data_IF_573670693505
#
_entry.id   IF_573670693505
#
_cell.length_a   1.000
_cell.length_b   1.000
_cell.length_c   1.000
_cell.angle_alpha   90.00
_cell.angle_beta   90.00
_cell.angle_gamma   90.00
#
_symmetry.space_group_name_H-M   'P 1'
#
loop_
_entity.id
_entity.type
_entity.pdbx_description
1 polymer ?
#
# COMPACT_ATOMS: atom_id res chain seq x y z
N UNK A 1 5.54 8.73 -1.66
CA UNK A 1 6.03 7.86 -0.78
C UNK A 1 6.63 7.50 0.63
N UNK A 2 6.64 6.68 1.06
CA UNK A 2 7.67 6.51 2.14
C UNK A 2 9.39 6.68 2.18
N UNK A 3 9.43 7.55 2.71
CA UNK A 3 11.27 7.75 2.36
C UNK A 3 12.24 6.66 2.62
N UNK A 4 12.10 6.16 3.61
CA UNK A 4 12.90 5.01 3.71
C UNK A 4 12.39 3.69 3.02
N UNK A 5 11.52 4.02 1.73
CA UNK A 5 11.68 2.61 0.49
C UNK A 5 11.91 3.63 -0.70
N UNK A 6 12.56 4.86 -0.79
CA UNK A 6 13.21 5.23 -1.83
C UNK A 6 13.99 4.71 -2.47
N UNK A 7 14.79 4.19 -2.30
CA UNK A 7 16.08 2.78 -2.61
C UNK A 7 15.52 1.97 -3.05
N UNK A 8 14.67 1.78 -2.56
CA UNK A 8 13.63 0.20 -3.21
C UNK A 8 13.05 0.36 -4.33
N UNK A 9 13.93 -0.18 -5.46
CA UNK A 9 13.51 -0.35 -6.74
C UNK A 9 12.94 -1.88 -7.29
N UNK A 10 11.57 -2.01 -7.62
CA UNK A 10 10.84 -2.97 -8.41
C UNK A 10 10.82 -3.02 -9.59
N UNK A 11 10.72 -4.49 -10.25
CA UNK A 11 10.99 -4.64 -11.84
C UNK A 11 9.78 -4.57 -12.26
N UNK A 12 9.17 -4.94 -13.29
CA UNK A 12 7.99 -4.82 -14.17
C UNK A 12 7.04 -5.56 -13.56
N UNK A 13 7.12 -7.16 -13.33
CA UNK A 13 6.46 -7.76 -13.08
C UNK A 13 6.58 -7.85 -11.71
N UNK A 14 7.04 -7.53 -10.84
CA UNK A 14 6.41 -6.72 -9.04
C UNK A 14 6.16 -6.09 -9.43
N UNK A 15 6.04 -4.86 -9.79
CA UNK A 15 5.26 -3.29 -9.63
C UNK A 15 3.81 -3.97 -10.34
N UNK A 16 3.52 -4.48 -11.38
CA UNK A 16 2.24 -5.34 -11.75
C UNK A 16 1.53 -5.99 -10.73
N UNK A 17 2.55 -7.09 -10.29
CA UNK A 17 1.96 -7.66 -9.00
C UNK A 17 1.29 -6.99 -8.06
N UNK A 18 2.69 -5.93 -7.53
CA UNK A 18 2.29 -4.93 -6.38
C UNK A 18 0.89 -4.53 -6.63
N UNK A 19 0.90 -3.94 -7.55
CA UNK A 19 -0.27 -2.68 -8.16
C UNK A 19 -1.61 -3.98 -8.01
N UNK A 20 -1.95 -5.12 -8.42
CA UNK A 20 -2.94 -5.68 -8.42
C UNK A 20 -3.31 -6.19 -6.82
N UNK A 21 -2.06 -6.13 -6.27
CA UNK A 21 -2.23 -6.75 -4.77
C UNK A 21 -2.95 -5.23 -3.54
N UNK A 22 -2.67 -4.45 -4.28
CA UNK A 22 -3.43 -3.20 -3.55
C UNK A 22 -4.41 -2.90 -3.84
N UNK A 23 -4.82 -2.85 -5.25
CA UNK A 23 -6.36 -3.12 -5.79
C UNK A 23 -6.79 -4.07 -5.49
N UNK A 24 -6.64 -5.03 -4.92
CA UNK A 24 -7.54 -6.21 -3.84
C UNK A 24 -7.22 -5.58 -2.77
N UNK A 25 -6.87 -5.20 -1.84
CA UNK A 25 -6.53 -4.52 -0.59
C UNK A 25 -7.42 -3.40 -0.60
N UNK A 26 -7.84 -2.76 -1.40
CA UNK A 26 -8.62 -1.53 -2.09
C UNK A 26 -9.97 -1.93 -2.42
N UNK A 27 -10.26 -3.38 -2.51
CA UNK A 27 -11.99 -3.59 -3.00
C UNK A 27 -12.46 -4.82 -1.63
N UNK A 28 -11.68 -4.66 -0.79
CA UNK A 28 -12.01 -5.44 0.71
C UNK A 28 -13.48 -5.01 1.25
N UNK A 29 -13.62 -4.19 1.63
CA UNK A 29 -15.00 -3.73 1.78
C UNK A 29 -16.06 -3.44 0.64
N UNK A 30 -15.79 -3.96 0.06
CA UNK A 30 -16.46 -3.93 -1.56
C UNK A 30 -16.61 -2.80 -2.08
N UNK A 31 -16.13 -1.70 -1.67
CA UNK A 31 -16.35 -0.84 -2.75
C UNK A 31 -14.69 0.67 -2.78
N UNK A 32 -13.97 0.31 -4.06
CA UNK A 32 -12.75 1.26 -4.39
C UNK A 32 -12.85 2.70 -4.12
N UNK A 33 -12.80 3.51 -3.21
CA UNK A 33 -12.87 4.50 -2.75
C UNK A 33 -11.49 5.54 -3.86
N UNK A 34 -12.05 6.69 -4.58
CA UNK A 34 -11.82 7.23 -5.06
C UNK A 34 -10.04 7.83 -4.68
N UNK A 35 -9.94 7.97 -4.04
CA UNK A 35 -8.58 7.89 -2.81
C UNK A 35 -7.84 6.99 -2.94
N UNK A 36 -8.28 5.58 -3.00
CA UNK A 36 -7.74 4.44 -2.88
C UNK A 36 -6.92 3.97 -4.16
N UNK A 37 -7.59 4.62 -5.18
CA UNK A 37 -7.18 4.26 -6.85
C UNK A 37 -6.09 5.34 -6.96
N UNK A 38 -6.59 6.66 -6.42
CA UNK A 38 -5.64 7.47 -6.51
C UNK A 38 -4.20 7.28 -6.42
N UNK A 39 -4.29 6.91 -4.97
CA UNK A 39 -2.83 6.28 -4.66
C UNK A 39 -2.22 5.22 -5.02
N UNK A 40 -3.01 4.37 -5.68
CA UNK A 40 -2.36 3.04 -6.73
C UNK A 40 -1.64 3.37 -7.85
N UNK A 41 -2.65 4.47 -8.03
CA UNK A 41 -2.02 4.95 -9.69
C UNK A 41 -0.95 6.04 -9.28
N UNK A 42 -0.41 6.58 -8.01
CA UNK A 42 0.71 7.28 -8.04
C UNK A 42 1.16 6.45 -7.75
N UNK A 43 1.65 5.37 -7.13
CA UNK A 43 2.67 4.53 -6.89
C UNK A 43 3.10 3.50 -7.88
N UNK A 44 2.11 3.14 -8.86
CA UNK A 44 2.01 2.55 -9.91
C UNK A 44 2.89 3.88 -10.99
N UNK A 45 2.50 4.91 -11.54
CA UNK A 45 3.49 5.44 -12.15
C UNK A 45 4.73 6.28 -11.51
N UNK A 46 5.00 6.15 -10.29
CA UNK A 46 6.27 6.52 -9.61
C UNK A 46 7.49 4.71 -10.41
N UNK A 47 6.57 3.70 -9.91
CA UNK A 47 7.59 2.72 -10.28
C UNK A 47 7.63 2.40 -12.10
N UNK A 48 6.63 2.98 -12.46
CA UNK A 48 6.92 2.73 -13.92
C UNK A 48 8.33 3.58 -14.61
N UNK A 49 8.20 5.15 -13.88
CA UNK A 49 9.28 6.15 -14.60
C UNK A 49 9.54 6.27 -15.33
N UNK A 50 8.21 6.79 -16.43
CA UNK A 50 7.84 6.99 -17.47
C UNK A 50 8.16 5.53 -18.84
N UNK A 51 8.50 4.39 -18.08
CA UNK A 51 8.33 3.33 -19.12
C UNK A 51 7.60 3.46 -19.80
N UNK A 52 7.11 3.37 -21.25
CA UNK A 52 6.28 3.09 -22.36
C UNK A 52 5.85 1.67 -22.41
N UNK A 53 6.32 0.88 -22.11
CA UNK A 53 6.30 -0.84 -22.35
C UNK A 53 5.50 -1.42 -21.29
N UNK A 54 5.11 -0.33 -20.53
CA UNK A 54 4.22 -1.53 -19.20
C UNK A 54 2.84 -1.07 -19.75
N UNK A 55 1.66 -2.53 -18.95
CA UNK A 55 0.68 -2.55 -18.99
C UNK A 55 -0.19 -1.20 -18.98
N UNK A 56 -1.22 -0.72 -19.30
CA UNK A 56 -2.38 0.56 -18.47
C UNK A 56 -2.71 -0.17 -17.40
N UNK A 57 -2.76 1.21 -16.46
CA UNK A 57 -2.85 0.93 -15.04
C UNK A 57 -4.63 0.90 -15.16
N UNK A 58 -5.48 0.51 -16.16
CA UNK A 58 -6.71 0.70 -16.45
C UNK A 58 -6.89 -0.93 -16.63
N UNK A 59 -6.31 -1.73 -17.04
CA UNK A 59 -5.70 -3.20 -17.40
C UNK A 59 -5.90 -3.78 -16.17
N UNK A 60 -4.38 -3.45 -14.95
CA UNK A 60 -4.74 -3.76 -14.15
C UNK A 60 -5.91 -4.56 -12.95
N UNK A 61 -6.84 -3.19 -13.45
CA UNK A 61 -8.06 -3.28 -12.07
C UNK A 61 -8.83 -4.34 -12.65
N UNK A 62 -8.65 -4.95 -13.54
CA UNK A 62 -9.96 -6.25 -14.42
C UNK A 62 -9.16 -7.54 -14.05
N UNK A 63 -7.50 -7.40 -13.58
CA UNK A 63 -6.93 -8.93 -13.36
C UNK A 63 -6.82 -8.94 -12.17
N UNK A 64 -6.87 -10.69 -11.69
CA UNK A 64 -6.78 -10.70 -10.77
C UNK A 64 -4.94 -11.44 -10.95
N UNK A 65 -4.63 -10.88 -9.63
CA UNK A 65 -2.97 -11.14 -9.32
C UNK A 65 -2.47 -12.64 -9.78
N UNK A 66 -1.68 -12.36 -10.83
CA UNK A 66 -1.11 -13.74 -11.43
C UNK A 66 -0.35 -14.45 -10.91
N UNK A 67 -0.63 -15.09 -10.16
CA UNK A 67 0.08 -16.55 -9.81
C UNK A 67 0.55 -15.97 -8.69
N UNK A 68 1.80 -16.82 -7.66
CA UNK A 68 1.85 -17.05 -6.46
C UNK A 68 2.68 -15.89 -6.03
N UNK A 69 2.31 -14.78 -5.48
CA UNK A 69 3.17 -13.78 -4.89
C UNK A 69 4.78 -14.17 -4.41
N UNK A 70 4.39 -15.70 -3.12
CA UNK A 70 5.51 -15.90 -2.50
C UNK A 70 6.80 -16.14 -3.17
N UNK A 71 7.01 -16.21 -4.51
CA UNK A 71 8.23 -16.21 -5.55
C UNK A 71 8.82 -14.68 -5.99
N UNK A 72 8.12 -13.71 -6.16
CA UNK A 72 8.31 -12.42 -6.92
C UNK A 72 8.96 -11.09 -6.13
N UNK A 73 8.47 -11.48 -4.55
CA UNK A 73 9.28 -10.63 -3.42
C UNK A 73 10.16 -10.74 -2.64
N UNK A 74 11.23 -11.29 -3.33
CA UNK A 74 12.64 -11.80 -2.90
C UNK A 74 13.46 -11.50 -1.89
N UNK A 75 13.66 -9.91 -1.77
CA UNK A 75 14.23 -9.30 -1.10
C UNK A 75 13.56 -8.55 0.23
N UNK A 76 13.53 -8.73 1.82
CA UNK A 76 13.24 -8.03 2.54
C UNK A 76 12.35 -6.46 2.32
N UNK A 77 13.52 -5.90 2.19
CA UNK A 77 12.65 -4.78 1.38
C UNK A 77 11.91 -4.28 0.25
N UNK A 78 11.98 -4.99 -0.60
CA UNK A 78 10.34 -5.33 -1.53
C UNK A 78 9.22 -5.42 -0.63
N UNK A 79 9.45 -6.66 0.45
CA UNK A 79 8.23 -7.09 0.98
C UNK A 79 7.58 -5.82 2.15
N UNK A 80 8.64 -5.21 2.64
CA UNK A 80 8.03 -4.17 3.78
C UNK A 80 8.19 -2.70 2.55
N UNK A 81 7.99 -2.59 1.52
CA UNK A 81 7.40 -1.52 0.86
C UNK A 81 6.51 -1.82 0.55
N UNK A 82 5.89 -2.99 -0.11
CA UNK A 82 4.78 -3.16 -0.64
C UNK A 82 3.43 -3.37 0.55
N UNK A 83 3.96 -4.21 1.82
CA UNK A 83 3.09 -4.34 3.07
C UNK A 83 2.58 -3.05 3.16
N UNK A 84 3.45 -2.01 3.80
CA UNK A 84 3.44 -0.55 4.17
C UNK A 84 2.68 0.18 3.17
N UNK A 85 2.70 -0.11 1.93
CA UNK A 85 2.02 0.54 0.80
C UNK A 85 0.98 -0.09 0.79
N UNK A 86 0.30 -1.15 1.05
CA UNK A 86 -0.65 -1.44 1.35
C UNK A 86 -1.69 -1.47 2.41
N UNK A 87 -1.03 -0.96 4.15
CA UNK A 87 -1.11 -0.19 4.79
C UNK A 87 -2.00 1.32 4.63
N UNK A 88 -0.76 2.03 4.14
CA UNK A 88 -0.90 3.22 3.24
C UNK A 88 -2.71 3.23 2.58
N UNK A 89 -2.81 2.65 1.19
CA UNK A 89 -3.93 2.61 1.05
C UNK A 89 -5.01 2.22 1.87
N UNK A 90 -5.18 1.26 2.19
CA UNK A 90 -6.10 1.09 3.26
C UNK A 90 -6.51 1.90 4.46
N UNK A 91 -5.58 2.86 4.41
CA UNK A 91 -5.96 4.44 5.54
C UNK A 91 -6.29 5.38 4.50
N UNK A 92 -6.27 5.30 3.31
CA UNK A 92 -6.37 6.27 2.19
C UNK A 92 -7.70 7.32 2.37
N UNK A 93 -8.65 6.69 3.14
CA UNK A 93 -10.04 6.86 2.96
C UNK A 93 -10.33 7.32 4.13
N UNK A 94 -9.45 7.26 5.13
CA UNK A 94 -8.99 7.74 6.69
C UNK A 94 -9.32 6.82 8.08
N UNK A 95 -9.69 5.76 7.80
CA UNK A 95 -9.89 4.43 8.64
C UNK A 95 -9.53 3.12 8.27
N UNK A 96 -8.65 2.78 8.80
CA UNK A 96 -8.11 1.11 8.49
C UNK A 96 -9.21 -0.16 9.37
N UNK A 97 -9.84 -0.68 8.61
CA UNK A 97 -10.72 -1.51 9.23
C UNK A 97 -9.97 -2.86 9.55
N UNK A 98 -10.59 -3.59 10.68
CA UNK A 98 -10.57 -4.83 10.50
C UNK A 98 -10.39 -6.51 9.50
N UNK A 99 -11.14 -5.60 8.49
CA UNK A 99 -11.37 -6.87 7.35
C UNK A 99 -9.77 -6.30 6.30
N UNK A 100 -9.53 -4.94 6.44
CA UNK A 100 -8.41 -4.57 5.67
C UNK A 100 -7.15 -5.16 6.03
N UNK A 101 -7.32 -5.05 7.37
CA UNK A 101 -5.97 -5.45 8.24
C UNK A 101 -5.66 -6.65 8.17
N UNK A 102 -6.77 -7.72 8.30
CA UNK A 102 -6.76 -9.10 7.41
C UNK A 102 -6.34 -9.50 6.45
N UNK A 103 -6.53 -8.84 5.51
CA UNK A 103 -6.46 -8.76 4.02
C UNK A 103 -5.25 -8.72 3.52
N UNK A 104 -4.19 -7.36 4.71
CA UNK A 104 -3.18 -7.18 4.27
C UNK A 104 -2.15 -8.33 5.12
N UNK A 105 -2.39 -9.13 6.60
CA UNK A 105 -1.95 -9.87 7.04
C UNK A 105 -2.15 -10.91 5.91
N UNK A 106 -2.64 -11.57 5.35
CA UNK A 106 -2.61 -12.51 4.33
C UNK A 106 -2.07 -11.95 3.34
N UNK A 107 -2.09 -11.24 2.78
CA UNK A 107 -0.75 -10.66 1.43
C UNK A 107 0.17 -10.91 1.93
N UNK A 108 0.83 -10.37 3.85
CA UNK A 108 1.73 -10.32 4.34
C UNK A 108 2.29 -11.62 4.06
N UNK A 109 1.41 -12.70 4.52
CA UNK A 109 1.47 -14.12 4.73
C UNK A 109 1.78 -15.19 3.39
N UNK A 110 1.66 -14.45 2.55
CA UNK A 110 1.38 -14.96 0.93
C UNK A 110 2.76 -14.62 0.57
N UNK A 111 3.53 -13.94 0.57
CA UNK A 111 4.58 -12.59 0.14
C UNK A 111 5.76 -13.61 1.49
N UNK A 112 5.46 -14.38 2.24
CA UNK A 112 6.50 -14.80 3.07
C UNK A 112 6.91 -13.58 4.34
N UNK A 113 6.33 -13.03 4.44
CA UNK A 113 6.66 -12.12 5.80
C UNK A 113 6.02 -12.58 7.15
N UNK A 114 6.84 -12.12 8.20
CA UNK A 114 6.39 -12.65 9.62
C UNK A 114 5.32 -11.61 10.07
N UNK A 115 4.11 -12.22 11.10
CA UNK A 115 2.82 -11.60 11.46
C UNK A 115 3.42 -10.09 11.47
N UNK A 116 4.50 -10.33 12.77
CA UNK A 116 5.25 -9.28 13.97
C UNK A 116 5.85 -8.34 12.80
N UNK A 117 6.18 -8.17 11.90
CA UNK A 117 6.79 -7.38 10.66
C UNK A 117 5.54 -6.21 10.17
N UNK A 118 4.22 -6.73 10.22
CA UNK A 118 3.23 -6.16 9.89
C UNK A 118 2.95 -5.32 11.11
N UNK A 119 2.90 -5.90 12.45
CA UNK A 119 2.57 -4.79 13.34
C UNK A 119 3.93 -3.61 13.24
N UNK A 120 4.82 -3.71 13.11
CA UNK A 120 6.01 -2.99 13.00
C UNK A 120 5.59 -2.09 11.71
N UNK A 121 5.24 -2.72 11.14
CA UNK A 121 5.19 -1.64 9.29
C UNK A 121 3.37 -0.97 9.54
N UNK A 122 2.99 -1.45 10.59
CA UNK A 122 1.48 -0.83 10.88
C UNK A 122 1.66 0.94 12.16
N UNK A 123 2.43 0.36 12.84
CA UNK A 123 3.24 1.48 13.67
C UNK A 123 3.98 2.56 12.64
N UNK A 124 4.90 2.32 11.64
CA UNK A 124 5.59 3.15 11.15
C UNK A 124 4.31 3.61 9.97
N UNK A 125 3.37 3.26 9.28
CA UNK A 125 2.89 3.98 8.73
C UNK A 125 1.75 5.13 9.52
N UNK A 126 1.35 4.86 10.54
CA UNK A 126 1.02 5.57 11.74
C UNK A 126 1.47 6.55 11.80
N UNK A 127 2.68 6.52 12.35
CA UNK A 127 3.80 7.78 12.64
C UNK A 127 4.30 8.43 11.60
N UNK A 128 4.00 7.99 10.38
CA UNK A 128 4.14 8.69 9.27
C UNK A 128 3.07 9.56 9.15
N UNK A 129 2.02 8.72 9.13
CA UNK A 129 0.70 9.83 8.51
C UNK A 129 0.63 10.94 9.60
N UNK A 130 0.40 10.74 10.84
CA UNK A 130 0.76 11.79 12.04
C UNK A 130 1.44 12.73 11.57
N UNK A 131 2.64 12.32 10.98
CA UNK A 131 3.96 13.31 10.83
C UNK A 131 3.62 14.39 9.92
N UNK A 132 2.90 13.66 8.41
CA UNK A 132 2.56 14.61 7.56
C UNK A 132 1.35 15.91 8.35
N UNK A 133 0.39 14.94 8.97
CA UNK A 133 -0.87 16.10 9.94
C UNK A 133 -0.42 17.19 10.53
N UNK A 134 0.82 16.55 11.25
CA UNK A 134 1.15 17.96 11.79
C UNK A 134 2.15 19.23 11.47
N UNK A 135 2.24 18.79 9.60
CA UNK A 135 2.32 20.00 9.10
C UNK A 135 1.16 20.71 8.37
N UNK A 136 0.18 19.77 8.91
CA UNK A 136 -0.73 20.83 7.97
C UNK A 136 -1.47 21.90 9.23
N UNK A 137 -1.51 23.25 8.57
CA UNK A 137 -2.27 24.41 9.38
C UNK A 137 -2.97 24.39 10.30
N UNK A 138 -4.24 23.22 9.82
CA UNK A 138 -5.20 23.19 10.47
C UNK A 138 -5.59 21.81 11.50
N UNK A 139 -5.80 22.92 12.54
CA UNK A 139 -5.37 21.97 14.02
C UNK A 139 -6.80 21.03 14.33
N UNK A 140 -8.04 21.60 13.90
CA UNK A 140 -9.17 20.87 14.17
C UNK A 140 -9.80 19.65 13.31
N UNK A 141 -9.13 19.42 12.04
CA UNK A 141 -8.98 18.55 11.06
C UNK A 141 -8.02 17.60 11.55
N UNK A 142 -6.63 17.59 12.04
CA UNK A 142 -5.69 17.42 12.31
C UNK A 142 -6.25 16.13 14.02
N UNK A 143 -7.16 16.83 14.86
CA UNK A 143 -7.56 16.56 15.87
C UNK A 143 -7.81 15.00 15.46
N UNK A 144 -9.25 15.09 14.36
CA UNK A 144 -9.88 14.29 14.32
C UNK A 144 -8.92 12.53 13.69
N UNK A 145 -8.22 13.46 12.89
CA UNK A 145 -7.45 12.10 12.65
C UNK A 145 -6.41 11.84 13.48
N UNK A 146 -5.43 12.22 13.94
CA UNK A 146 -4.35 11.98 15.04
C UNK A 146 -5.30 11.03 16.59
N UNK A 147 -6.77 11.42 16.49
CA UNK A 147 -7.42 10.52 18.15
C UNK A 147 -7.57 8.99 16.80
N UNK A 148 -7.89 8.61 15.86
CA UNK A 148 -7.99 7.24 14.94
C UNK A 148 -7.01 6.77 14.66
N UNK A 149 -5.22 7.44 14.99
CA UNK A 149 -4.15 7.00 14.63
C UNK A 149 -3.35 6.75 15.89
N UNK A 150 -3.87 6.91 17.09
CA UNK A 150 -3.27 7.10 18.12
C UNK A 150 -4.18 5.90 18.87
#
# INVERSE_FOLDING_TARGET
>A
MFPQFDDVSLNVAQTVAATQILLRIAHVDGTKSAEEVALIGQFYDACRNAALDWPAFASLQTETPAGNAAGLFTAPAQRDMLVATCLLVAYADGALIDKELAAVREVAAEIGMAGTRVDELLALVKDYMLAQLARLPDADSVAVVARELG
#
